data_IF_280597555237
#
_entry.id   IF_280597555237
#
_cell.length_a   1.000
_cell.length_b   1.000
_cell.length_c   1.000
_cell.angle_alpha   90.00
_cell.angle_beta   90.00
_cell.angle_gamma   90.00
#
_symmetry.space_group_name_H-M   'P 1'
#
loop_
_entity.id
_entity.type
_entity.pdbx_description
1 polymer ?
#
# COMPACT_ATOMS: atom_id res chain seq x y z
N UNK A 1 0.66 -12.53 -19.64
CA UNK A 1 -0.09 -11.20 -18.85
C UNK A 1 -0.38 -10.20 -19.68
N UNK A 2 -0.85 -9.98 -21.25
CA UNK A 2 -1.11 -9.55 -21.90
C UNK A 2 -2.65 -9.75 -22.57
N UNK A 3 -2.65 -10.84 -22.39
CA UNK A 3 -4.41 -11.97 -22.80
C UNK A 3 -5.35 -11.38 -21.83
N UNK A 4 -4.98 -11.46 -20.76
CA UNK A 4 -6.14 -11.31 -19.57
C UNK A 4 -6.21 -9.70 -19.46
N UNK A 5 -5.23 -8.89 -19.52
CA UNK A 5 -5.53 -7.63 -19.78
C UNK A 5 -6.62 -7.10 -20.81
N UNK A 6 -6.14 -7.87 -22.26
CA UNK A 6 -6.97 -7.73 -23.17
C UNK A 6 -8.94 -8.09 -22.93
N UNK A 7 -8.80 -9.15 -22.66
CA UNK A 7 -10.06 -9.74 -22.21
C UNK A 7 -10.69 -8.89 -21.24
N UNK A 8 -10.26 -8.88 -20.18
CA UNK A 8 -10.73 -7.50 -19.25
C UNK A 8 -11.37 -6.58 -19.80
N UNK A 9 -10.50 -5.84 -20.99
CA UNK A 9 -10.84 -4.58 -21.61
C UNK A 9 -11.83 -4.85 -23.05
N UNK A 10 -11.73 -6.21 -23.07
CA UNK A 10 -12.71 -6.00 -24.31
C UNK A 10 -14.41 -6.59 -23.72
N UNK A 11 -14.42 -7.40 -22.50
CA UNK A 11 -15.60 -7.35 -21.71
C UNK A 11 -16.13 -6.30 -21.46
N UNK A 12 -15.09 -5.50 -21.07
CA UNK A 12 -15.84 -4.05 -20.24
C UNK A 12 -16.15 -3.07 -21.86
N UNK A 13 -15.76 -3.31 -22.91
CA UNK A 13 -16.45 -2.75 -23.75
C UNK A 13 -17.70 -3.13 -24.76
N UNK A 14 -17.84 -4.17 -24.35
CA UNK A 14 -19.04 -5.17 -25.20
C UNK A 14 -19.81 -5.06 -23.97
N UNK A 15 -20.52 -4.56 -23.01
CA UNK A 15 -21.40 -4.61 -21.95
C UNK A 15 -23.20 -4.86 -22.68
N UNK A 16 -23.52 -5.15 -23.50
CA UNK A 16 -25.22 -5.25 -23.71
C UNK A 16 -26.06 -3.59 -23.69
N UNK A 17 -25.34 -3.57 -22.64
CA UNK A 17 -26.22 -1.88 -22.04
C UNK A 17 -25.64 -0.70 -22.35
N UNK A 18 -24.12 -0.50 -22.68
CA UNK A 18 -23.57 0.48 -22.99
C UNK A 18 -23.98 1.06 -24.42
N UNK A 19 -24.64 -0.14 -25.53
CA UNK A 19 -25.04 0.33 -26.94
C UNK A 19 -26.25 0.68 -26.95
N UNK A 20 -27.19 0.50 -26.12
CA UNK A 20 -28.71 1.08 -26.08
C UNK A 20 -28.17 2.63 -26.45
N UNK A 21 -28.39 3.57 -25.34
CA UNK A 21 -27.82 5.05 -25.72
C UNK A 21 -26.98 5.34 -27.00
N UNK A 22 -25.65 4.45 -27.00
CA UNK A 22 -25.07 5.11 -28.47
C UNK A 22 -25.92 4.84 -29.87
N UNK A 23 -26.28 4.05 -29.93
CA UNK A 23 -27.26 3.15 -31.14
C UNK A 23 -28.60 4.36 -31.06
N UNK A 24 -29.35 4.17 -29.95
CA UNK A 24 -30.35 5.22 -30.33
C UNK A 24 -30.31 6.48 -30.02
N UNK A 25 -28.72 6.76 -29.88
CA UNK A 25 -28.48 8.38 -30.57
C UNK A 25 -28.30 8.93 -32.11
N UNK A 26 -27.75 7.77 -32.28
CA UNK A 26 -26.88 7.86 -33.76
C UNK A 26 -28.33 7.56 -34.48
N UNK A 27 -29.25 6.55 -34.35
CA UNK A 27 -30.81 6.94 -34.74
C UNK A 27 -31.48 7.67 -35.05
N UNK A 28 -31.95 8.73 -33.40
CA UNK A 28 -32.17 9.76 -33.40
C UNK A 28 -31.42 10.45 -34.69
N UNK A 29 -30.51 10.99 -34.61
CA UNK A 29 -29.88 11.62 -35.49
C UNK A 29 -30.05 11.50 -36.99
N UNK A 30 -30.25 10.31 -37.34
CA UNK A 30 -30.63 10.06 -38.47
C UNK A 30 -31.56 10.64 -39.29
N UNK A 31 -32.68 10.16 -37.95
CA UNK A 31 -33.71 10.45 -38.35
C UNK A 31 -33.97 11.83 -38.69
N UNK A 32 -33.43 13.01 -37.85
CA UNK A 32 -33.37 14.39 -37.30
C UNK A 32 -33.02 15.00 -39.26
N UNK A 33 -32.02 14.34 -39.88
CA UNK A 33 -31.76 14.65 -41.21
C UNK A 33 -32.97 14.28 -42.59
N UNK A 34 -33.86 13.61 -42.04
CA UNK A 34 -35.23 13.06 -42.71
C UNK A 34 -36.27 13.90 -43.38
N UNK A 35 -36.43 14.88 -41.55
CA UNK A 35 -37.24 15.55 -41.07
C UNK A 35 -36.71 17.17 -41.31
N UNK A 36 -37.20 18.15 -42.72
CA UNK A 36 -37.35 19.67 -42.46
C UNK A 36 -36.35 20.12 -41.43
N UNK A 37 -35.49 20.26 -41.14
CA UNK A 37 -34.83 20.99 -39.87
C UNK A 37 -35.10 22.22 -39.81
N UNK A 38 -35.90 21.28 -38.02
CA UNK A 38 -36.05 22.53 -37.48
C UNK A 38 -34.80 22.32 -36.78
N UNK A 39 -34.03 24.30 -36.06
CA UNK A 39 -33.16 24.26 -35.55
C UNK A 39 -33.27 24.16 -33.72
N UNK A 40 -34.40 23.93 -32.98
CA UNK A 40 -34.79 23.57 -32.10
C UNK A 40 -34.82 22.08 -31.78
N UNK A 41 -35.22 21.52 -32.81
CA UNK A 41 -34.74 20.25 -32.29
C UNK A 41 -33.52 19.49 -32.67
N UNK A 42 -32.48 20.33 -33.43
CA UNK A 42 -31.35 20.03 -33.34
C UNK A 42 -30.58 20.38 -32.33
N UNK A 43 -30.59 21.30 -31.88
CA UNK A 43 -30.32 21.87 -30.56
C UNK A 43 -30.59 20.80 -29.35
N UNK A 44 -31.43 20.37 -29.31
CA UNK A 44 -32.02 19.50 -28.14
C UNK A 44 -31.58 18.23 -28.42
N UNK A 45 -31.38 17.81 -29.50
CA UNK A 45 -30.61 16.77 -29.86
C UNK A 45 -29.02 16.80 -30.02
N UNK A 46 -28.51 17.86 -30.25
CA UNK A 46 -26.92 17.91 -30.30
C UNK A 46 -26.58 17.64 -28.42
N UNK A 47 -27.56 18.81 -27.60
CA UNK A 47 -27.37 19.20 -26.18
C UNK A 47 -27.51 17.55 -25.47
N UNK A 48 -28.36 16.93 -25.79
CA UNK A 48 -28.98 14.88 -25.56
C UNK A 48 -27.33 13.93 -25.55
N UNK A 49 -26.78 14.06 -26.73
CA UNK A 49 -25.66 13.72 -27.33
C UNK A 49 -24.31 14.32 -26.51
N UNK A 50 -24.12 15.48 -26.34
CA UNK A 50 -22.86 16.22 -25.15
C UNK A 50 -23.52 15.59 -23.92
N UNK A 51 -24.68 15.64 -23.14
CA UNK A 51 -24.63 14.97 -22.10
C UNK A 51 -24.49 13.87 -22.27
N UNK A 52 -25.01 12.96 -22.86
CA UNK A 52 -24.81 11.36 -22.75
C UNK A 52 -23.68 11.37 -22.72
N UNK A 53 -22.79 11.40 -23.96
CA UNK A 53 -21.45 11.40 -23.95
C UNK A 53 -20.29 11.98 -22.80
N UNK A 54 -20.92 12.92 -21.99
CA UNK A 54 -20.31 13.37 -20.69
C UNK A 54 -20.47 12.66 -19.76
N UNK A 55 -21.34 11.90 -19.16
CA UNK A 55 -21.88 11.09 -17.98
C UNK A 55 -21.72 9.43 -18.55
N UNK A 56 -21.71 9.33 -19.73
CA UNK A 56 -20.65 8.09 -20.50
C UNK A 56 -19.23 8.27 -19.95
N UNK A 57 -18.42 9.42 -20.42
CA UNK A 57 -17.12 9.79 -20.02
C UNK A 57 -16.91 9.48 -18.55
N UNK A 58 -17.49 10.32 -17.75
CA UNK A 58 -17.57 10.17 -16.57
C UNK A 58 -17.70 9.15 -15.99
N UNK A 59 -18.34 7.98 -16.56
CA UNK A 59 -18.52 6.25 -15.74
C UNK A 59 -16.81 5.95 -15.91
N UNK A 60 -16.73 5.72 -17.71
CA UNK A 60 -15.88 4.86 -18.25
C UNK A 60 -14.21 5.67 -17.23
N UNK A 61 -14.26 7.21 -16.72
CA UNK A 61 -13.17 7.60 -15.91
C UNK A 61 -13.33 6.75 -14.68
N UNK A 62 -14.55 7.34 -14.01
CA UNK A 62 -14.48 6.44 -12.73
C UNK A 62 -14.52 5.20 -12.57
N UNK A 63 -15.03 4.39 -13.36
CA UNK A 63 -15.53 3.12 -13.34
C UNK A 63 -13.88 2.74 -13.80
N UNK A 64 -13.08 2.72 -15.01
CA UNK A 64 -12.02 2.18 -14.90
C UNK A 64 -11.35 2.21 -13.35
N UNK A 65 -10.95 3.15 -12.77
CA UNK A 65 -10.32 3.16 -11.61
C UNK A 65 -10.93 1.88 -10.19
N UNK A 66 -12.42 1.93 -10.22
CA UNK A 66 -12.98 1.04 -9.09
C UNK A 66 -12.30 -0.52 -9.70
N UNK A 67 -12.80 -0.47 -11.33
CA UNK A 67 -12.01 -2.10 -11.68
C UNK A 67 -10.64 -2.12 -11.82
N UNK A 68 -9.98 -1.08 -11.61
CA UNK A 68 -8.51 -1.93 -11.37
C UNK A 68 -8.00 -2.13 -10.31
N UNK A 69 -8.60 -1.12 -8.99
CA UNK A 69 -8.23 -1.50 -7.68
C UNK A 69 -9.08 -2.49 -7.22
N UNK A 70 -10.39 -3.03 -7.80
CA UNK A 70 -11.03 -4.42 -7.30
C UNK A 70 -10.10 -5.29 -7.90
N UNK A 71 -9.65 -5.07 -8.79
CA UNK A 71 -8.45 -6.24 -9.73
C UNK A 71 -7.04 -6.81 -9.04
N UNK A 72 -6.82 -5.09 -8.80
CA UNK A 72 -5.35 -4.95 -7.85
C UNK A 72 -5.49 -5.84 -6.86
N UNK A 73 -6.43 -5.50 -5.75
CA UNK A 73 -7.13 -5.90 -4.66
C UNK A 73 -7.22 -7.90 -4.52
N UNK A 74 -8.05 -8.01 -5.79
CA UNK A 74 -8.09 -9.65 -5.62
C UNK A 74 -6.67 -10.12 -6.08
N UNK A 75 -6.28 -9.47 -6.69
CA UNK A 75 -4.67 -10.33 -7.31
C UNK A 75 -3.74 -10.02 -5.96
N UNK A 76 -3.58 -9.05 -4.89
CA UNK A 76 -2.67 -9.04 -3.88
C UNK A 76 -3.00 -9.84 -3.09
N UNK A 77 -4.87 -10.20 -2.51
CA UNK A 77 -5.62 -11.32 -1.21
C UNK A 77 -5.44 -12.22 -2.16
N UNK A 78 -5.05 -12.99 -3.14
CA UNK A 78 -4.56 -13.98 -4.05
C UNK A 78 -3.34 -14.52 -3.76
N UNK A 79 -2.46 -13.84 -3.42
CA UNK A 79 -0.95 -13.97 -3.52
C UNK A 79 -0.93 -14.21 -2.23
N UNK A 80 -1.53 -13.72 -1.14
CA UNK A 80 -1.01 -13.36 0.00
C UNK A 80 -2.50 -15.21 0.23
N UNK A 81 -2.90 -15.47 0.10
CA UNK A 81 -3.17 -16.69 0.83
C UNK A 81 -2.62 -18.16 0.02
N UNK A 82 -2.37 -17.83 -1.29
CA UNK A 82 -1.48 -18.62 -2.03
C UNK A 82 -0.06 -18.84 -1.04
N UNK A 83 0.46 -17.71 -0.42
CA UNK A 83 1.67 -17.51 0.11
C UNK A 83 1.53 -18.25 1.82
N UNK A 84 0.26 -17.88 2.37
CA UNK A 84 -0.53 -18.49 3.25
C UNK A 84 -0.24 -19.98 3.27
N UNK A 85 -1.51 -20.34 2.38
CA UNK A 85 -1.28 -21.96 2.58
C UNK A 85 -0.17 -22.64 2.33
N UNK A 86 0.90 -22.35 1.34
CA UNK A 86 1.95 -22.89 1.52
C UNK A 86 2.56 -22.38 2.70
N UNK A 87 2.63 -22.02 3.64
CA UNK A 87 3.46 -21.68 4.91
C UNK A 87 2.61 -22.54 5.92
N UNK A 88 1.48 -22.84 5.46
CA UNK A 88 0.52 -23.71 6.42
C UNK A 88 1.10 -25.33 6.16
N UNK A 89 1.07 -25.17 4.80
CA UNK A 89 1.74 -26.72 4.36
C UNK A 89 3.17 -27.33 5.03
N UNK A 90 4.05 -25.65 5.14
CA UNK A 90 5.31 -25.87 5.53
C UNK A 90 5.29 -26.46 7.37
N UNK A 91 4.56 -25.55 8.09
CA UNK A 91 4.06 -25.66 9.27
C UNK A 91 3.79 -27.20 9.77
N UNK A 92 2.78 -27.83 9.08
CA UNK A 92 1.99 -29.04 9.17
C UNK A 92 3.33 -30.31 8.99
N UNK A 93 4.07 -29.79 8.18
CA UNK A 93 5.50 -30.70 7.58
C UNK A 93 6.54 -30.82 8.80
N UNK A 94 6.85 -29.78 9.55
CA UNK A 94 7.81 -29.55 10.10
C UNK A 94 7.41 -29.94 11.44
N UNK A 95 6.71 -29.50 11.98
CA UNK A 95 5.71 -30.35 13.06
C UNK A 95 5.90 -31.93 13.06
N UNK A 96 6.50 -32.68 11.88
CA UNK A 96 6.91 -34.27 12.21
C UNK A 96 8.54 -34.08 12.45
N UNK A 97 9.50 -33.28 11.78
CA UNK A 97 10.44 -33.48 11.61
C UNK A 97 11.52 -33.36 12.81
N UNK A 98 10.76 -33.82 13.86
CA UNK A 98 11.32 -33.80 15.19
C UNK A 98 12.46 -32.66 16.51
N UNK A 99 12.48 -31.69 15.12
CA UNK A 99 12.96 -30.15 15.89
C UNK A 99 12.18 -28.59 15.76
N UNK A 100 11.93 -29.20 17.21
CA UNK A 100 10.51 -27.90 17.63
C UNK A 100 11.07 -26.42 17.11
N UNK A 101 12.25 -26.16 17.05
CA UNK A 101 12.84 -24.43 16.74
C UNK A 101 12.73 -24.40 14.90
N UNK A 102 12.21 -25.54 14.13
CA UNK A 102 11.92 -25.32 13.18
C UNK A 102 10.77 -24.39 12.96
N UNK A 103 9.78 -25.32 13.63
CA UNK A 103 8.61 -24.55 14.17
C UNK A 103 8.30 -23.34 14.93
N UNK A 104 8.71 -23.20 15.61
CA UNK A 104 9.35 -22.01 16.38
C UNK A 104 9.54 -20.68 15.62
N UNK A 105 10.72 -21.28 14.24
CA UNK A 105 11.06 -20.06 13.35
C UNK A 105 10.03 -19.55 12.78
N UNK A 106 9.25 -20.66 12.12
CA UNK A 106 8.28 -20.25 11.17
C UNK A 106 7.18 -19.44 11.80
N UNK A 107 7.00 -20.16 12.85
CA UNK A 107 5.50 -18.83 14.09
C UNK A 107 6.48 -17.37 14.24
N UNK A 108 7.88 -17.30 14.78
CA UNK A 108 8.64 -16.13 14.52
C UNK A 108 8.20 -15.21 13.02
N UNK A 109 9.08 -15.60 12.01
CA UNK A 109 8.93 -15.51 10.68
C UNK A 109 7.53 -14.64 10.42
N UNK A 110 6.50 -15.83 10.51
CA UNK A 110 5.05 -14.59 10.19
C UNK A 110 4.18 -13.78 10.89
N UNK A 111 4.89 -13.44 12.05
CA UNK A 111 4.54 -13.09 12.88
C UNK A 111 5.02 -11.40 12.59
N UNK A 112 6.76 -11.36 12.47
CA UNK A 112 7.43 -10.14 12.20
C UNK A 112 6.93 -10.25 10.95
N UNK A 113 6.63 -10.66 9.90
CA UNK A 113 6.34 -10.69 8.52
C UNK A 113 4.66 -10.08 8.66
N UNK A 114 3.76 -10.15 9.17
CA UNK A 114 2.61 -9.92 9.66
C UNK A 114 2.68 -8.49 9.87
N UNK A 115 3.39 -7.98 11.02
CA UNK A 115 3.71 -6.99 11.78
C UNK A 115 3.81 -5.51 10.52
N UNK A 116 4.80 -5.91 9.50
CA UNK A 116 4.98 -5.57 8.66
C UNK A 116 4.41 -4.99 7.22
N UNK A 117 3.76 -6.08 6.96
CA UNK A 117 2.49 -6.14 6.24
C UNK A 117 1.06 -5.36 6.91
N UNK A 118 0.99 -5.13 7.59
CA UNK A 118 -0.05 -4.28 8.28
C UNK A 118 0.07 -2.85 7.84
N UNK A 119 1.19 -2.33 7.58
CA UNK A 119 1.90 -1.37 7.56
C UNK A 119 1.46 -0.31 6.15
N UNK A 120 0.90 0.59 6.24
CA UNK A 120 0.41 1.58 5.00
C UNK A 120 2.19 1.32 4.21
N UNK A 121 1.38 1.64 2.57
CA UNK A 121 2.36 1.48 1.59
C UNK A 121 4.16 2.59 1.47
N UNK A 122 4.90 1.57 2.05
CA UNK A 122 6.19 2.52 2.28
C UNK A 122 6.11 3.32 1.34
N UNK A 123 7.04 4.07 1.47
CA UNK A 123 7.88 5.38 0.26
C UNK A 123 8.99 5.34 0.93
N UNK A 124 9.93 5.42 -0.49
CA UNK A 124 11.44 5.72 0.03
C UNK A 124 12.29 4.61 0.69
N UNK A 125 12.83 5.56 1.64
CA UNK A 125 13.47 3.95 2.71
C UNK A 125 13.29 3.22 3.50
N UNK A 126 11.48 3.41 3.47
CA UNK A 126 10.59 1.92 4.15
C UNK A 126 10.77 1.23 2.91
N UNK A 127 10.23 1.50 1.97
CA UNK A 127 9.92 0.54 0.52
C UNK A 127 11.34 -0.41 0.46
N UNK A 128 12.91 0.30 0.25
CA UNK A 128 13.96 -0.51 0.38
C UNK A 128 14.16 -1.66 1.42
N UNK A 129 14.17 -0.72 2.78
CA UNK A 129 13.45 -1.57 3.87
C UNK A 129 12.94 -3.17 3.98
N UNK A 130 11.70 -2.83 3.43
CA UNK A 130 10.41 -4.24 3.27
C UNK A 130 11.21 -5.01 2.23
N UNK A 131 11.23 -4.52 1.13
CA UNK A 131 12.32 -5.20 -0.24
C UNK A 131 13.22 -6.04 0.41
N UNK A 132 14.04 -5.58 1.80
CA UNK A 132 15.12 -6.86 2.25
C UNK A 132 14.72 -7.49 3.59
N UNK A 133 13.55 -7.30 3.97
CA UNK A 133 12.74 -8.11 4.82
C UNK A 133 12.51 -9.16 4.05
N UNK A 134 11.54 -8.97 3.32
CA UNK A 134 10.91 -10.34 1.77
C UNK A 134 11.95 -10.97 1.43
N UNK A 135 13.32 -10.19 1.00
CA UNK A 135 14.03 -11.22 0.60
C UNK A 135 14.75 -11.89 1.85
N UNK A 136 14.94 -11.48 3.49
CA UNK A 136 15.26 -12.74 4.12
C UNK A 136 14.08 -13.59 4.55
N UNK A 137 12.90 -12.92 4.69
CA UNK A 137 11.69 -13.75 4.43
C UNK A 137 11.65 -15.11 4.12
N UNK A 138 11.62 -14.68 2.77
CA UNK A 138 11.18 -15.98 1.83
C UNK A 138 13.38 -16.88 1.70
N UNK A 139 13.91 -16.28 2.19
CA UNK A 139 15.66 -17.04 2.20
C UNK A 139 15.33 -18.08 3.24
N UNK A 140 14.74 -17.31 4.41
CA UNK A 140 14.60 -18.66 5.49
C UNK A 140 13.39 -19.74 5.48
N UNK A 141 12.31 -19.26 5.00
CA UNK A 141 11.70 -20.36 4.56
C UNK A 141 12.23 -21.34 3.49
N UNK A 142 13.03 -20.88 2.63
CA UNK A 142 13.53 -21.66 1.52
C UNK A 142 14.47 -22.69 2.54
N UNK A 143 15.41 -22.34 3.42
CA UNK A 143 16.68 -22.69 4.24
C UNK A 143 15.79 -23.92 5.10
N UNK A 144 14.46 -23.48 5.84
CA UNK A 144 13.73 -24.16 6.61
C UNK A 144 12.54 -25.81 5.86
N UNK A 145 12.48 -25.43 4.59
CA UNK A 145 12.12 -26.53 3.96
C UNK A 145 13.52 -27.57 3.20
N UNK A 146 14.40 -26.93 3.37
CA UNK A 146 15.76 -27.61 2.64
C UNK A 146 16.14 -28.43 4.48
N UNK A 147 16.01 -27.86 5.70
CA UNK A 147 16.17 -28.51 6.25
C UNK A 147 15.25 -29.96 6.64
N UNK A 148 13.97 -29.44 6.38
CA UNK A 148 13.23 -30.71 5.89
C UNK A 148 13.28 -31.56 5.20
N UNK A 149 13.94 -31.29 4.11
CA UNK A 149 14.31 -32.06 3.27
C UNK A 149 15.71 -33.23 3.19
N UNK A 150 16.56 -32.34 4.16
CA UNK A 150 17.49 -32.81 4.38
C UNK A 150 17.18 -34.50 5.65
N UNK A 151 15.97 -34.02 6.61
CA UNK A 151 15.36 -35.28 7.67
C UNK A 151 14.71 -36.13 6.54
N UNK A 152 14.16 -35.94 5.78
CA UNK A 152 13.25 -36.55 5.23
C UNK A 152 14.08 -37.71 4.12
N UNK A 153 15.11 -37.29 3.94
CA UNK A 153 16.45 -37.84 3.28
C UNK A 153 17.18 -39.06 4.57
N UNK A 154 17.47 -38.48 5.24
CA UNK A 154 18.37 -38.85 6.63
C UNK A 154 17.32 -40.02 7.55
N UNK A 155 15.46 -40.10 6.86
CA UNK A 155 15.06 -41.26 7.47
C UNK A 155 14.85 -42.27 6.66
N UNK A 156 14.99 -42.02 5.13
CA UNK A 156 14.77 -43.17 4.48
C UNK A 156 16.45 -44.07 4.40
N UNK A 157 17.33 -43.30 5.09
CA UNK A 157 18.56 -44.24 4.89
C UNK A 157 18.55 -45.56 5.95
N UNK A 158 19.28 -46.57 5.50
CA UNK A 158 19.84 -47.97 6.43
C UNK A 158 20.48 -46.91 8.23
N UNK A 159 19.96 -47.30 9.34
CA UNK A 159 20.46 -46.59 10.22
C UNK A 159 21.63 -46.03 10.24
N UNK A 160 22.22 -44.95 10.88
CA UNK A 160 23.76 -44.71 10.82
C UNK A 160 24.11 -43.98 9.53
N UNK A 161 23.42 -44.20 8.59
CA UNK A 161 24.13 -43.37 7.08
C UNK A 161 23.46 -42.17 6.90
N UNK A 162 22.38 -41.56 7.70
CA UNK A 162 21.87 -40.35 7.21
C UNK A 162 22.51 -39.14 8.23
N UNK A 163 23.14 -39.84 9.00
CA UNK A 163 24.21 -38.81 9.91
C UNK A 163 25.07 -37.54 9.41
N UNK A 164 25.47 -37.71 8.07
CA UNK A 164 25.93 -36.21 7.87
C UNK A 164 25.24 -35.31 7.10
N UNK A 165 23.99 -35.58 6.71
CA UNK A 165 22.65 -34.76 6.00
C UNK A 165 22.15 -34.42 7.65
N UNK A 166 21.57 -35.04 8.91
CA UNK A 166 21.87 -34.16 10.06
C UNK A 166 22.19 -33.58 10.41
N UNK A 167 23.18 -33.26 10.25
CA UNK A 167 24.43 -32.31 10.87
C UNK A 167 24.54 -31.25 9.79
N UNK A 168 24.04 -31.36 8.74
CA UNK A 168 23.86 -30.44 7.24
C UNK A 168 22.56 -30.16 8.05
N UNK A 169 21.34 -30.41 8.32
CA UNK A 169 20.20 -30.15 8.68
C UNK A 169 20.47 -28.84 9.88
N UNK A 170 21.19 -29.74 11.07
CA UNK A 170 21.43 -28.92 12.36
C UNK A 170 22.06 -27.48 11.92
N UNK A 171 22.88 -27.42 10.98
CA UNK A 171 23.24 -25.72 10.85
C UNK A 171 22.38 -25.51 9.70
N UNK A 172 21.62 -25.97 9.44
CA UNK A 172 20.82 -25.19 8.44
C UNK A 172 19.58 -24.36 9.10
N UNK A 173 19.39 -25.55 10.35
CA UNK A 173 18.11 -24.80 11.57
C UNK A 173 18.76 -23.80 11.85
N UNK A 174 20.35 -24.09 12.56
CA UNK A 174 20.92 -22.95 13.43
C UNK A 174 21.29 -21.31 11.92
N UNK A 175 20.99 -21.59 11.31
CA UNK A 175 21.49 -20.36 10.43
C UNK A 175 20.10 -19.55 10.35
N UNK A 176 18.71 -20.64 10.07
CA UNK A 176 17.63 -19.44 10.13
C UNK A 176 17.24 -18.83 11.86
N UNK A 177 17.55 -19.95 12.55
CA UNK A 177 17.69 -18.89 13.85
C UNK A 177 18.25 -18.26 14.04
N UNK A 178 19.25 -17.44 13.85
CA UNK A 178 19.92 -16.16 13.79
C UNK A 178 19.83 -15.29 12.95
N UNK A 179 19.31 -15.66 11.77
CA UNK A 179 18.62 -15.25 10.62
C UNK A 179 17.18 -14.88 11.23
N UNK A 180 16.46 -15.26 11.96
CA UNK A 180 15.25 -14.57 12.75
C UNK A 180 15.28 -13.72 13.79
N UNK A 181 16.49 -14.07 14.62
CA UNK A 181 17.13 -13.22 15.63
C UNK A 181 17.40 -11.79 15.12
N UNK A 182 18.11 -11.56 13.95
CA UNK A 182 18.77 -10.45 13.18
C UNK A 182 17.25 -9.83 12.72
N UNK A 183 16.40 -10.20 11.72
CA UNK A 183 15.15 -9.50 11.42
C UNK A 183 14.89 -9.36 12.30
N UNK A 184 14.46 -10.04 13.49
CA UNK A 184 13.38 -9.52 15.01
C UNK A 184 13.74 -8.35 15.35
N UNK A 185 15.12 -7.99 15.66
CA UNK A 185 15.96 -6.97 16.18
C UNK A 185 16.19 -5.99 14.78
N UNK A 186 16.60 -6.13 13.85
CA UNK A 186 16.31 -4.66 12.60
C UNK A 186 14.73 -4.77 12.59
N UNK A 187 13.79 -5.31 12.44
CA UNK A 187 12.45 -4.38 12.56
C UNK A 187 11.67 -3.83 13.93
N UNK A 188 12.63 -4.41 14.68
CA UNK A 188 12.42 -3.66 16.21
C UNK A 188 13.42 -2.08 16.06
N UNK A 189 14.20 -2.14 15.49
CA UNK A 189 15.19 -0.71 15.68
C UNK A 189 14.70 0.09 14.40
N UNK A 190 13.93 -0.23 13.09
CA UNK A 190 13.39 0.61 12.73
C UNK A 190 11.73 0.99 13.19
N UNK A 191 11.20 0.31 14.36
CA UNK A 191 10.21 0.99 14.51
C UNK A 191 10.50 2.17 15.64
N UNK A 192 11.51 1.62 16.37
CA UNK A 192 12.15 2.73 16.94
C UNK A 192 12.26 3.77 16.51
N UNK A 193 13.39 4.10 15.27
CA UNK A 193 13.44 4.99 14.54
C UNK A 193 12.31 5.50 14.11
N UNK A 194 11.22 5.03 13.49
CA UNK A 194 10.01 5.81 13.24
C UNK A 194 9.04 6.53 14.52
N UNK A 195 9.31 6.11 15.89
CA UNK A 195 8.80 7.23 16.52
C UNK A 195 9.59 7.69 17.00
N UNK A 196 11.11 7.95 16.86
CA UNK A 196 11.57 8.92 17.37
C UNK A 196 11.72 10.08 16.83
N UNK A 197 11.72 9.36 14.93
CA UNK A 197 11.40 10.49 14.00
C UNK A 197 9.86 11.68 14.09
N UNK A 198 9.57 10.86 14.85
CA UNK A 198 7.95 11.32 14.74
C UNK A 198 7.69 12.85 15.70
N UNK A 199 8.38 11.98 16.72
CA UNK A 199 8.22 12.84 18.27
C UNK A 199 9.16 13.83 18.02
N UNK A 200 10.48 14.24 17.24
CA UNK A 200 11.06 14.59 16.94
C UNK A 200 10.15 15.71 16.42
N UNK A 201 9.53 15.39 15.16
CA UNK A 201 8.77 16.55 14.39
C UNK A 201 7.58 16.94 15.30
N UNK A 202 7.18 16.86 16.03
CA UNK A 202 6.01 17.38 16.66
C UNK A 202 7.17 17.92 18.41
N UNK A 203 7.82 17.49 18.53
CA UNK A 203 8.84 18.93 19.05
C UNK A 203 9.26 19.88 18.32
N UNK A 204 9.68 19.93 16.97
CA UNK A 204 9.67 20.84 15.94
C UNK A 204 8.00 21.67 15.69
N UNK A 205 7.44 21.37 15.60
CA UNK A 205 6.53 22.29 15.48
C UNK A 205 5.40 22.78 16.51
N UNK A 206 5.37 22.08 17.82
CA UNK A 206 5.61 22.45 19.14
C UNK A 206 6.20 23.93 19.12
N UNK A 207 8.04 23.65 19.12
CA UNK A 207 8.46 24.95 19.17
C UNK A 207 8.40 25.86 18.09
N UNK A 208 7.98 25.36 16.66
CA UNK A 208 7.46 26.40 16.11
C UNK A 208 6.26 27.38 16.14
N UNK A 209 5.27 26.69 16.77
CA UNK A 209 3.80 27.46 17.57
C UNK A 209 4.23 28.10 18.20
N UNK A 210 4.85 27.91 19.03
CA UNK A 210 5.61 28.43 20.39
C UNK A 210 6.00 29.76 19.88
N UNK A 211 7.01 30.01 19.17
CA UNK A 211 7.80 31.43 18.42
C UNK A 211 5.92 31.84 17.73
N UNK A 212 5.47 31.54 17.06
CA UNK A 212 4.21 32.55 16.59
C UNK A 212 3.41 32.50 17.52
N UNK A 213 3.37 32.51 18.47
CA UNK A 213 2.62 32.97 19.50
C UNK A 213 3.36 33.59 20.69
N UNK A 214 4.24 33.77 20.59
CA UNK A 214 5.59 34.51 21.03
C UNK A 214 5.52 36.26 20.29
N UNK A 215 5.50 35.93 18.84
CA UNK A 215 5.44 36.90 17.90
C UNK A 215 4.26 37.27 17.79
N UNK A 216 2.97 37.09 17.71
CA UNK A 216 1.82 37.64 18.38
C UNK A 216 1.51 38.30 19.51
N UNK A 217 2.04 37.84 20.95
CA UNK A 217 1.87 38.66 21.84
C UNK A 217 2.94 40.13 21.86
N UNK A 218 4.12 39.98 20.64
CA UNK A 218 5.11 40.91 20.79
C UNK A 218 4.25 42.26 20.12
N UNK A 219 3.42 41.59 19.12
CA UNK A 219 2.70 42.52 18.19
C UNK A 219 1.67 43.38 18.97
N UNK A 220 1.31 42.34 19.64
CA UNK A 220 0.17 43.28 20.34
C UNK A 220 0.61 44.27 21.47
N UNK A 221 1.91 43.80 22.27
CA UNK A 221 2.30 44.96 23.47
C UNK A 221 2.68 45.71 22.30
N UNK A 222 3.26 45.82 21.25
CA UNK A 222 3.84 47.09 20.29
C UNK A 222 2.38 47.78 20.35
N UNK A 223 1.54 47.14 19.91
CA UNK A 223 -0.14 48.04 19.72
C UNK A 223 -0.73 48.57 20.62
N UNK A 224 -0.26 47.77 21.86
CA UNK A 224 -0.92 48.17 23.05
C UNK A 224 0.54 49.81 23.58
N UNK A 225 1.16 49.46 23.32
CA UNK A 225 2.80 50.54 23.77
C UNK A 225 2.17 52.06 22.92
N UNK A 226 1.77 51.87 21.40
CA UNK A 226 1.10 52.83 20.44
C UNK A 226 -0.28 53.71 20.85
N UNK A 227 -0.74 52.93 21.35
CA UNK A 227 -2.15 53.41 21.87
C UNK A 227 -2.04 54.03 23.51
N UNK A 228 -1.22 53.42 23.75
CA UNK A 228 -0.89 54.20 25.36
C UNK A 228 0.27 55.61 25.60
N UNK A 229 0.50 55.99 24.04
CA UNK A 229 1.89 57.19 24.32
C UNK A 229 0.42 58.32 23.95
N UNK A 230 0.32 58.93 25.31
CA UNK A 230 -0.60 60.15 24.96
C UNK A 230 0.11 61.34 25.06
N UNK A 231 -0.71 62.46 24.00
CA UNK A 231 -0.34 63.40 23.82
C UNK A 231 1.30 64.91 23.85
N UNK A 232 1.47 64.48 22.61
CA UNK A 232 2.54 65.76 22.07
C UNK A 232 1.86 67.02 21.71
N UNK A 233 1.60 67.92 23.08
CA UNK A 233 1.69 69.35 23.00
C UNK A 233 2.01 69.92 22.07
N UNK A 234 0.83 70.46 21.23
CA UNK A 234 -0.01 71.56 20.74
C UNK A 234 0.83 72.89 21.59
N UNK A 235 1.53 73.35 21.79
CA UNK A 235 1.52 74.49 22.58
C UNK A 235 3.45 75.53 22.41
N UNK A 236 3.35 75.84 21.03
CA UNK A 236 4.68 76.73 20.77
C UNK A 236 4.59 76.59 19.49
N UNK A 237 4.35 77.94 18.81
CA UNK A 237 4.98 78.90 17.82
C UNK A 237 3.57 79.83 17.31
N UNK A 238 3.41 81.08 18.66
CA UNK A 238 2.93 82.21 18.54
C UNK A 238 4.24 82.74 18.46
N UNK A 239 4.72 83.69 17.74
CA UNK A 239 5.24 85.23 17.62
C UNK A 239 5.48 85.20 15.71
#
# INVERSE_FOLDING_TARGET
MDELKKKVLLDLFVSPWTLVPIVGGLSAWLISWGVDGDTTLNLLGLAGVLSGVGIQASRLIFGLEELTQKAYGYLTEKQRRERDARLDELARKLEQDEDPRSEECLVKLRTLYASLESEPDPRGAAFAFRQQVDALFYAAIRQLERSLRLWEKANRLPHGAGRPLLIERQKAVDEVVDTVEHLARTVQQYHSFRLQDSDDELSKLRTELDRTMEVARRAEQVMDSIESSPDHDDAKYEL
#
